data_IF_245971223186
#
_entry.id   IF_245971223186
#
_cell.length_a   1.000
_cell.length_b   1.000
_cell.length_c   1.000
_cell.angle_alpha   90.00
_cell.angle_beta   90.00
_cell.angle_gamma   90.00
#
_symmetry.space_group_name_H-M   'P 1'
#
loop_
_entity.id
_entity.type
_entity.pdbx_description
1 polymer ?
#
# COMPACT_ATOMS: atom_id res chain seq x y z
N UNK A 1 14.59 -23.39 -8.97
CA UNK A 1 15.22 -21.93 -8.90
C UNK A 1 15.67 -22.05 -7.76
N UNK A 2 16.87 -20.72 -7.12
CA UNK A 2 17.16 -20.63 -6.02
C UNK A 2 15.90 -19.58 -5.15
N UNK A 3 15.87 -20.28 -3.76
CA UNK A 3 14.63 -19.43 -3.06
C UNK A 3 15.58 -17.86 -2.40
N UNK A 4 15.20 -17.55 -2.04
CA UNK A 4 15.82 -16.23 -1.50
C UNK A 4 16.25 -16.55 0.02
N UNK A 5 16.80 -16.15 0.74
CA UNK A 5 16.95 -16.34 1.94
C UNK A 5 17.12 -14.86 2.69
N UNK A 6 17.65 -13.32 2.08
CA UNK A 6 17.00 -13.05 2.39
C UNK A 6 16.04 -11.55 1.33
N UNK A 7 15.90 -10.62 2.19
CA UNK A 7 15.07 -9.29 1.23
C UNK A 7 15.17 -8.11 1.88
N UNK A 8 16.16 -6.98 0.72
CA UNK A 8 16.24 -5.89 0.80
C UNK A 8 16.31 -5.33 -0.50
N UNK A 9 15.77 -3.84 0.02
CA UNK A 9 15.45 -2.89 -0.76
C UNK A 9 14.02 -2.88 -1.34
N UNK A 10 13.40 -1.95 -1.86
CA UNK A 10 12.27 -1.85 -2.48
C UNK A 10 12.30 -0.62 -3.74
N UNK A 11 11.50 -1.28 -4.71
CA UNK A 11 11.08 -0.57 -5.64
C UNK A 11 10.12 -0.67 -6.63
N UNK A 12 10.02 0.26 -7.89
CA UNK A 12 8.70 -0.12 -8.41
C UNK A 12 7.49 0.37 -7.82
N UNK A 13 7.19 1.28 -7.05
CA UNK A 13 5.76 1.94 -6.30
C UNK A 13 4.93 2.08 -7.27
N UNK A 14 3.82 1.67 -7.38
CA UNK A 14 2.78 2.11 -8.21
C UNK A 14 1.33 2.32 -6.87
N UNK A 15 0.60 3.39 -7.92
CA UNK A 15 -0.27 3.58 -6.71
C UNK A 15 -1.49 3.45 -7.97
N UNK A 16 -2.82 2.67 -7.65
CA UNK A 16 -4.08 3.30 -8.61
C UNK A 16 -5.19 3.40 -7.52
N UNK A 17 -5.98 3.82 -8.65
CA UNK A 17 -7.51 3.93 -7.93
C UNK A 17 -7.94 2.33 -7.57
N UNK A 18 -8.88 2.44 -6.41
CA UNK A 18 -9.58 1.32 -6.49
C UNK A 18 -11.08 1.68 -6.07
N UNK A 19 -11.74 1.22 -7.02
CA UNK A 19 -13.34 1.54 -6.97
C UNK A 19 -14.32 0.04 -6.87
N UNK A 20 -15.50 -0.26 -5.97
CA UNK A 20 -16.30 -1.03 -5.65
C UNK A 20 -17.40 -0.38 -6.15
N UNK A 21 -18.16 -1.27 -7.48
CA UNK A 21 -19.41 -0.72 -7.88
C UNK A 21 -20.31 -1.31 -6.65
N UNK A 22 -21.68 -0.87 -7.13
CA UNK A 22 -22.99 -1.31 -6.50
C UNK A 22 -23.14 -2.81 -6.02
N UNK A 23 -22.58 -3.48 -7.45
CA UNK A 23 -22.84 -4.94 -7.36
C UNK A 23 -21.77 -5.74 -7.13
N UNK A 24 -20.52 -4.79 -6.41
CA UNK A 24 -19.50 -5.56 -5.81
C UNK A 24 -18.35 -5.96 -6.45
N UNK A 25 -18.44 -5.34 -8.05
CA UNK A 25 -17.39 -5.42 -9.02
C UNK A 25 -16.37 -4.65 -9.06
N UNK A 26 -14.64 -5.18 -8.41
CA UNK A 26 -13.96 -3.93 -8.26
C UNK A 26 -13.41 -3.86 -9.55
N UNK A 27 -12.66 -2.62 -10.07
CA UNK A 27 -12.45 -2.02 -10.42
C UNK A 27 -10.93 -1.38 -10.30
N UNK A 28 -9.71 -1.64 -10.89
CA UNK A 28 -8.67 -0.91 -10.55
C UNK A 28 -8.04 -0.12 -11.42
N UNK A 29 -7.95 1.37 -11.18
CA UNK A 29 -7.36 2.03 -11.96
C UNK A 29 -6.31 1.84 -12.94
N UNK A 30 -5.36 2.84 -13.92
CA UNK A 30 -4.28 2.58 -13.98
C UNK A 30 -3.67 2.78 -13.52
N UNK A 31 -2.05 1.87 -13.13
CA UNK A 31 -1.13 2.45 -12.28
C UNK A 31 -0.01 3.44 -12.59
N UNK A 32 0.25 4.05 -11.80
CA UNK A 32 0.77 5.75 -11.70
C UNK A 32 2.13 5.03 -10.74
N UNK A 33 3.08 5.00 -11.40
CA UNK A 33 4.26 5.22 -10.97
C UNK A 33 4.97 5.90 -9.94
N UNK A 34 5.28 6.28 -8.72
CA UNK A 34 5.93 7.29 -7.86
C UNK A 34 7.34 6.35 -8.00
N UNK A 35 8.78 7.70 -8.51
CA UNK A 35 9.87 7.23 -7.93
C UNK A 35 10.28 7.70 -7.09
N UNK A 36 11.89 7.28 -6.46
CA UNK A 36 12.02 7.85 -5.27
C UNK A 36 11.59 7.50 -3.96
N UNK A 37 11.22 6.32 -3.61
CA UNK A 37 10.80 5.17 -2.49
C UNK A 37 11.81 4.88 -1.69
N UNK A 38 12.35 5.22 -0.86
CA UNK A 38 13.22 5.11 0.33
C UNK A 38 12.83 3.89 1.24
N UNK A 39 11.79 3.90 1.86
CA UNK A 39 11.51 2.76 2.52
C UNK A 39 9.73 2.66 2.34
N UNK A 40 9.11 1.28 2.40
CA UNK A 40 8.04 1.08 2.96
C UNK A 40 8.18 -0.24 4.58
N UNK A 41 7.14 0.41 5.43
CA UNK A 41 6.70 -0.52 6.27
C UNK A 41 5.31 -1.17 6.14
N UNK A 42 5.27 -2.31 6.67
CA UNK A 42 4.04 -2.97 6.79
C UNK A 42 3.93 -3.96 7.63
N UNK A 43 3.29 -3.22 9.10
CA UNK A 43 2.46 -3.76 10.38
C UNK A 43 1.17 -4.72 10.42
N UNK A 44 1.28 -5.59 10.71
CA UNK A 44 -0.05 -6.65 10.99
C UNK A 44 -1.02 -5.75 12.18
N UNK A 45 -2.33 -5.15 12.16
CA UNK A 45 -2.59 -4.66 13.00
C UNK A 45 -3.53 -6.06 13.30
N UNK A 46 -2.93 -6.79 14.61
CA UNK A 46 -3.78 -7.72 15.12
C UNK A 46 -4.03 -7.52 16.42
N UNK A 47 -5.20 -8.19 17.34
CA UNK A 47 -5.51 -7.92 18.54
C UNK A 47 -5.85 -8.75 19.03
N UNK A 48 -5.04 -9.34 19.84
CA UNK A 48 -5.52 -10.70 21.13
C UNK A 48 -6.74 -10.48 22.08
N UNK A 49 -7.88 -11.27 21.51
CA UNK A 49 -8.56 -11.59 22.42
C UNK A 49 -9.06 -13.06 23.47
N UNK A 50 -8.95 -12.22 24.43
CA UNK A 50 -8.65 -13.86 25.61
C UNK A 50 -9.66 -13.51 26.64
N UNK A 51 -10.33 -14.98 26.68
CA UNK A 51 -11.55 -15.04 28.00
C UNK A 51 -11.05 -16.04 29.14
N UNK A 52 -10.76 -15.58 30.29
CA UNK A 52 -10.31 -16.00 31.34
C UNK A 52 -11.80 -16.66 32.25
N UNK A 53 -11.58 -18.31 32.42
CA UNK A 53 -12.33 -18.56 33.72
C UNK A 53 -11.98 -19.27 34.61
N UNK A 54 -12.23 -19.88 35.72
CA UNK A 54 -11.38 -21.10 36.87
C UNK A 54 -9.81 -20.20 37.22
N UNK A 55 -9.46 -18.38 36.66
CA UNK A 55 -8.37 -18.48 37.06
C UNK A 55 -7.61 -18.92 36.02
N UNK A 56 -7.69 -18.85 34.96
CA UNK A 56 -7.06 -19.76 33.69
C UNK A 56 -7.18 -19.05 32.69
N UNK A 57 -6.29 -19.11 31.39
CA UNK A 57 -6.64 -18.65 30.11
C UNK A 57 -7.72 -19.67 29.46
N UNK A 58 -8.97 -19.37 29.78
CA UNK A 58 -9.78 -20.42 28.80
C UNK A 58 -9.93 -20.81 27.44
N UNK A 59 -9.56 -19.64 26.74
CA UNK A 59 -9.88 -19.49 25.41
C UNK A 59 -9.35 -17.68 24.93
N UNK A 60 -8.42 -18.09 24.11
CA UNK A 60 -8.05 -17.03 23.04
C UNK A 60 -7.82 -17.27 21.43
N UNK A 61 -7.89 -15.76 21.27
CA UNK A 61 -7.98 -15.97 19.45
C UNK A 61 -7.38 -14.47 19.16
N UNK A 62 -6.60 -14.43 17.72
CA UNK A 62 -6.82 -13.21 17.27
C UNK A 62 -7.44 -12.53 16.49
N UNK A 63 -7.41 -11.29 15.99
CA UNK A 63 -8.93 -10.69 15.63
C UNK A 63 -7.69 -9.99 14.38
N UNK A 64 -8.15 -10.22 12.79
CA UNK A 64 -7.22 -10.02 11.73
C UNK A 64 -7.78 -8.43 11.49
N UNK A 65 -7.32 -7.39 11.55
CA UNK A 65 -8.20 -6.06 10.73
C UNK A 65 -6.94 -5.30 9.86
N UNK A 66 -6.19 -6.18 9.00
CA UNK A 66 -5.56 -5.62 7.98
C UNK A 66 -4.60 -5.36 8.23
N UNK A 67 -3.27 -4.11 7.32
CA UNK A 67 -2.66 -3.56 8.00
C UNK A 67 -2.37 -2.16 8.14
N UNK A 68 -1.66 -1.65 8.51
CA UNK A 68 -1.02 -0.75 8.64
C UNK A 68 0.49 -0.45 8.44
N UNK A 69 0.48 1.04 7.63
CA UNK A 69 2.23 1.14 7.49
C UNK A 69 2.26 2.68 6.92
N UNK A 70 3.93 2.69 6.41
CA UNK A 70 4.07 3.91 6.02
C UNK A 70 4.85 3.93 4.67
N UNK A 71 5.08 4.94 3.64
CA UNK A 71 5.75 5.16 2.90
C UNK A 71 6.69 6.12 2.89
N UNK A 72 7.86 5.94 2.83
CA UNK A 72 8.62 7.05 3.00
C UNK A 72 9.41 7.48 1.65
N UNK A 73 9.25 8.53 1.16
CA UNK A 73 9.63 8.42 -0.01
C UNK A 73 10.50 10.24 -0.80
N UNK A 74 11.34 10.51 -1.58
CA UNK A 74 12.04 11.51 -2.03
C UNK A 74 10.93 12.94 -1.90
N UNK A 75 10.23 12.73 -2.66
CA UNK A 75 8.97 13.62 -2.89
C UNK A 75 7.57 13.66 -3.42
N UNK A 76 6.33 13.87 -3.25
CA UNK A 76 5.05 13.69 -3.63
C UNK A 76 4.67 14.71 -4.58
N UNK A 77 5.09 14.20 -5.41
CA UNK A 77 4.71 15.17 -7.18
C UNK A 77 3.13 15.75 -6.81
N UNK A 78 2.89 16.94 -7.30
CA UNK A 78 1.56 17.54 -7.29
C UNK A 78 0.52 16.68 -7.88
N UNK A 79 0.85 16.16 -9.01
CA UNK A 79 -0.11 15.58 -9.81
C UNK A 79 -0.46 13.85 -8.71
N UNK A 80 0.16 13.27 -8.31
CA UNK A 80 -0.07 12.55 -6.99
C UNK A 80 -0.82 12.60 -6.19
N UNK A 81 -0.95 14.34 -5.80
CA UNK A 81 -1.59 14.48 -4.59
C UNK A 81 -3.11 14.96 -5.05
N UNK A 82 -2.91 15.50 -6.31
CA UNK A 82 -4.76 15.71 -6.93
C UNK A 82 -5.61 14.53 -7.36
N UNK A 83 -4.47 13.52 -7.94
CA UNK A 83 -4.79 12.07 -8.40
C UNK A 83 -5.54 11.33 -7.09
N UNK A 84 -4.63 11.29 -5.93
CA UNK A 84 -5.60 10.38 -5.17
C UNK A 84 -5.83 10.73 -3.87
N UNK A 85 -5.08 11.87 -4.16
CA UNK A 85 -4.98 12.52 -2.26
C UNK A 85 -6.48 13.83 -2.47
N UNK A 86 -6.98 14.12 -3.27
CA UNK A 86 -8.03 15.22 -3.04
C UNK A 86 -7.65 16.55 -2.93
N UNK A 87 -6.10 16.67 -3.38
CA UNK A 87 -5.76 18.03 -4.07
C UNK A 87 -6.52 18.73 -4.62
N UNK A 88 -6.73 20.04 -4.73
CA UNK A 88 -7.18 20.88 -5.75
C UNK A 88 -5.68 21.87 -5.85
N UNK A 89 -5.62 22.23 -7.54
CA UNK A 89 -5.04 23.24 -8.29
C UNK A 89 -5.94 24.22 -8.36
N UNK A 90 -5.50 25.19 -8.00
CA UNK A 90 -6.26 26.51 -7.88
C UNK A 90 -5.89 27.48 -8.66
N UNK A 91 -6.44 28.35 -9.17
CA UNK A 91 -6.49 29.32 -10.22
C UNK A 91 -5.03 29.97 -10.68
N UNK A 92 -4.43 30.08 -9.43
CA UNK A 92 -3.28 30.71 -9.66
C UNK A 92 -1.94 29.84 -9.84
N UNK A 93 -2.52 28.60 -9.75
CA UNK A 93 -1.45 27.34 -10.16
C UNK A 93 -0.87 26.92 -8.48
N UNK A 94 -1.20 27.21 -7.40
CA UNK A 94 -1.29 26.56 -6.35
C UNK A 94 -1.78 25.20 -5.90
N UNK A 95 -1.39 24.47 -5.14
CA UNK A 95 -1.42 22.89 -4.67
C UNK A 95 -2.52 23.08 -3.47
N UNK A 96 -3.89 23.09 -3.30
CA UNK A 96 -4.48 23.41 -1.87
C UNK A 96 -4.89 21.84 -1.39
N UNK A 97 -4.74 21.83 -0.04
CA UNK A 97 -5.31 20.95 0.39
C UNK A 97 -6.94 20.73 1.67
N UNK A 98 -8.28 20.56 1.09
CA UNK A 98 -9.33 20.67 1.46
C UNK A 98 -9.23 19.97 2.88
N UNK A 99 -9.74 20.87 4.09
CA UNK A 99 -9.91 19.97 5.68
C UNK A 99 -11.12 19.33 5.46
N UNK A 100 -11.20 17.82 5.72
CA UNK A 100 -12.15 16.81 5.91
C UNK A 100 -12.44 16.25 4.93
N UNK A 101 -11.55 16.43 3.85
CA UNK A 101 -11.86 15.39 2.67
C UNK A 101 -11.42 14.35 2.60
N UNK A 102 -11.42 13.19 2.20
CA UNK A 102 -11.35 11.99 2.68
C UNK A 102 -10.41 11.45 1.01
N UNK A 103 -9.37 10.82 1.26
CA UNK A 103 -8.77 10.68 0.50
C UNK A 103 -9.54 9.22 -0.44
N UNK A 104 -9.01 9.03 -1.85
CA UNK A 104 -9.52 7.88 -2.41
C UNK A 104 -9.24 6.47 -2.29
N UNK A 105 -9.60 5.57 -1.88
CA UNK A 105 -9.61 4.37 -1.89
C UNK A 105 -7.62 4.05 -3.57
N UNK A 106 -7.26 3.36 -3.15
CA UNK A 106 -6.52 2.85 -3.65
C UNK A 106 -5.64 1.65 -3.67
N UNK A 107 -5.36 0.74 -4.67
CA UNK A 107 -4.18 0.12 -4.26
C UNK A 107 -2.84 0.33 -4.71
N UNK A 108 -1.97 -0.57 -4.03
CA UNK A 108 -0.60 -0.20 -3.99
C UNK A 108 0.28 -1.60 -4.17
N UNK A 109 1.26 -0.99 -5.01
CA UNK A 109 1.95 -2.33 -5.56
C UNK A 109 3.64 -1.85 -5.60
N UNK A 110 4.27 -2.55 -5.15
CA UNK A 110 5.92 -2.21 -5.40
C UNK A 110 6.91 -3.52 -5.54
N UNK A 111 7.93 -3.63 -5.80
CA UNK A 111 9.05 -5.01 -5.30
C UNK A 111 9.51 -4.48 -4.89
N UNK A 112 10.04 -5.73 -3.78
CA UNK A 112 10.91 -5.95 -3.09
C UNK A 112 12.11 -6.97 -3.57
N UNK A 113 13.16 -6.38 -3.89
CA UNK A 113 14.43 -7.30 -4.23
C UNK A 113 14.80 -8.69 -3.11
N UNK A 114 15.25 -9.35 -4.01
CA UNK A 114 16.22 -10.32 -2.88
C UNK A 114 17.02 -10.69 -3.42
N UNK A 115 17.61 -11.78 -2.69
CA UNK A 115 19.04 -11.91 -2.71
C UNK A 115 19.18 -13.10 -4.03
N UNK A 116 17.98 -13.92 -4.55
CA UNK A 116 18.11 -14.31 -5.78
C UNK A 116 16.46 -14.36 -6.57
N UNK A 117 15.91 -13.53 -6.37
CA UNK A 117 15.06 -13.21 -6.96
C UNK A 117 13.64 -12.38 -6.74
N UNK A 118 13.58 -10.86 -7.22
CA UNK A 118 12.73 -9.64 -6.69
C UNK A 118 11.21 -10.61 -6.66
N UNK A 119 10.56 -10.24 -5.47
CA UNK A 119 9.73 -10.13 -5.59
C UNK A 119 8.22 -8.94 -5.66
N UNK A 120 7.11 -9.42 -6.10
CA UNK A 120 6.33 -8.25 -6.36
C UNK A 120 5.33 -8.38 -5.60
N UNK A 121 4.66 -7.36 -4.70
CA UNK A 121 3.27 -7.44 -4.13
C UNK A 121 2.34 -6.15 -4.48
N UNK A 122 0.81 -6.68 -3.72
CA UNK A 122 0.26 -5.92 -4.55
C UNK A 122 -0.65 -5.55 -3.03
N UNK A 123 -1.26 -4.71 -2.08
CA UNK A 123 -2.60 -4.48 -1.64
C UNK A 123 -3.36 -3.72 -1.58
N UNK A 124 -4.94 -4.53 -1.81
CA UNK A 124 -6.18 -3.73 -1.83
C UNK A 124 -6.48 -3.33 -1.21
N UNK A 125 -7.65 -1.72 -1.36
CA UNK A 125 -8.40 -1.51 -0.96
C UNK A 125 -7.62 -0.29 0.49
N UNK A 126 -6.62 0.35 0.18
CA UNK A 126 -5.38 1.05 1.09
C UNK A 126 -6.17 2.20 1.20
N UNK A 127 -6.39 2.98 1.92
CA UNK A 127 -6.37 4.24 2.90
C UNK A 127 -5.32 5.15 2.91
N UNK A 128 -5.44 6.09 2.05
CA UNK A 128 -3.45 7.08 2.24
C UNK A 128 -3.99 7.67 3.54
N UNK A 129 -3.05 8.10 4.57
CA UNK A 129 -2.92 9.68 5.43
C UNK A 129 -2.81 10.77 4.90
N UNK A 130 -2.92 11.51 5.78
CA UNK A 130 -1.76 12.64 5.22
C UNK A 130 -0.15 12.99 5.59
N UNK A 131 0.26 13.22 3.96
CA UNK A 131 1.62 13.40 3.83
C UNK A 131 2.45 14.55 5.00
N UNK A 132 3.21 13.73 5.89
CA UNK A 132 4.31 14.44 6.98
C UNK A 132 5.26 14.89 6.40
N UNK A 133 5.85 16.03 6.63
CA UNK A 133 7.03 16.35 6.12
C UNK A 133 8.00 17.50 7.27
N UNK A 134 8.82 17.41 7.32
CA UNK A 134 9.69 17.98 8.21
C UNK A 134 10.51 19.26 7.18
N UNK A 135 10.59 20.48 7.51
CA UNK A 135 11.57 21.31 6.97
C UNK A 135 12.73 21.66 7.69
N UNK A 136 14.00 21.80 7.44
CA UNK A 136 15.15 22.05 8.11
C UNK A 136 16.04 22.93 7.04
N UNK A 137 16.76 23.92 7.90
CA UNK A 137 17.87 24.67 7.22
C UNK A 137 18.54 23.72 6.90
N UNK A 138 19.55 24.25 5.89
CA UNK A 138 20.87 23.57 5.44
C UNK A 138 21.87 24.07 6.27
N UNK A 139 22.54 22.97 6.68
CA UNK A 139 23.69 22.89 7.40
C UNK A 139 24.85 22.88 6.47
N UNK A 140 25.95 22.74 7.00
CA UNK A 140 27.11 22.11 6.07
C UNK A 140 27.37 20.98 5.34
N UNK A 141 26.41 20.39 5.66
CA UNK A 141 26.04 19.13 4.35
C UNK A 141 24.94 19.22 4.64
N UNK A 142 24.28 18.80 2.86
CA UNK A 142 23.07 18.85 1.98
C UNK A 142 22.38 17.32 2.59
N UNK A 143 21.41 17.27 3.16
CA UNK A 143 20.92 15.83 3.42
C UNK A 143 19.47 16.29 2.42
N UNK A 144 19.17 14.91 2.34
CA UNK A 144 17.97 14.83 1.65
C UNK A 144 16.88 14.76 2.78
N UNK A 145 15.75 15.60 2.03
CA UNK A 145 14.31 15.49 3.22
C UNK A 145 13.55 14.68 2.70
N UNK A 146 13.13 13.69 3.11
CA UNK A 146 12.01 13.23 2.96
C UNK A 146 10.54 13.64 3.25
N UNK A 147 9.61 12.88 2.74
CA UNK A 147 8.29 12.84 3.50
C UNK A 147 7.75 11.81 3.45
N UNK A 148 7.07 11.45 4.66
CA UNK A 148 6.38 9.66 4.89
C UNK A 148 4.53 9.73 4.65
N UNK A 149 4.67 9.22 4.21
CA UNK A 149 2.83 8.76 3.81
C UNK A 149 2.21 7.92 4.39
N UNK A 150 1.71 7.76 5.24
CA UNK A 150 0.65 6.98 6.44
C UNK A 150 -0.07 5.59 5.66
N UNK A 151 -0.64 4.61 5.70
CA UNK A 151 -1.59 4.13 4.78
C UNK A 151 -2.18 3.22 5.47
N UNK A 152 -3.02 2.24 5.43
CA UNK A 152 -3.83 1.50 6.24
C UNK A 152 -4.48 0.87 5.02
N UNK A 153 -4.57 -0.92 5.28
CA UNK A 153 -4.98 -1.61 3.99
C UNK A 153 -6.10 -2.87 4.61
N UNK A 154 -7.39 -2.20 4.38
CA UNK A 154 -8.35 -2.87 4.52
C UNK A 154 -8.66 -4.11 4.19
N UNK A 155 -7.98 -4.55 2.64
CA UNK A 155 -8.26 -5.99 1.90
C UNK A 155 -9.89 -5.74 1.09
N UNK A 156 -9.68 -6.80 0.18
CA UNK A 156 -11.30 -6.35 -0.76
C UNK A 156 -12.27 -6.88 0.19
N UNK A 157 -13.04 -6.26 -0.09
CA UNK A 157 -15.02 -6.51 0.68
C UNK A 157 -15.12 -7.94 -0.22
N UNK A 158 -14.86 -7.90 -1.38
CA UNK A 158 -15.73 -9.32 -1.92
C UNK A 158 -14.94 -10.62 -1.63
N UNK A 159 -13.56 -10.84 -1.48
CA UNK A 159 -12.83 -12.14 -1.78
C UNK A 159 -11.81 -12.03 -0.48
N UNK A 160 -12.26 -10.83 0.66
CA UNK A 160 -10.82 -10.72 1.69
C UNK A 160 -9.28 -10.76 1.32
N UNK A 161 -9.17 -10.99 0.53
CA UNK A 161 -7.98 -10.43 0.12
C UNK A 161 -7.18 -8.90 0.54
N UNK A 162 -6.49 -9.02 1.35
CA UNK A 162 -5.81 -7.89 1.73
C UNK A 162 -4.29 -7.62 1.27
N UNK A 163 -3.30 -8.35 0.62
CA UNK A 163 -2.11 -8.56 -0.11
C UNK A 163 -1.83 -9.67 -0.99
N UNK A 164 -1.57 -9.87 -1.94
CA UNK A 164 -0.90 -10.99 -2.71
C UNK A 164 0.56 -10.75 -3.04
N UNK A 165 1.54 -11.49 -2.92
CA UNK A 165 2.51 -11.88 -3.42
C UNK A 165 2.93 -12.54 -4.89
N UNK A 166 3.63 -11.98 -5.84
CA UNK A 166 3.79 -12.67 -6.97
C UNK A 166 5.15 -12.92 -7.29
N UNK A 167 6.07 -13.82 -7.11
CA UNK A 167 7.55 -14.10 -7.22
C UNK A 167 7.45 -14.50 -9.43
N UNK A 168 8.96 -14.58 -9.91
CA UNK A 168 9.18 -14.49 -11.13
C UNK A 168 8.50 -16.09 -11.93
N UNK A 169 8.07 -16.95 -11.57
CA UNK A 169 7.34 -18.37 -12.09
C UNK A 169 6.24 -17.91 -12.07
N UNK A 170 5.24 -16.74 -11.19
CA UNK A 170 3.73 -16.27 -11.73
C UNK A 170 3.72 -16.25 -13.35
N UNK A 171 2.67 -16.12 -13.98
CA UNK A 171 2.42 -15.50 -15.31
C UNK A 171 1.99 -13.88 -14.75
N UNK A 172 1.76 -13.80 -13.94
CA UNK A 172 1.17 -12.02 -13.37
C UNK A 172 2.07 -11.18 -12.97
N UNK A 173 3.16 -12.02 -13.04
CA UNK A 173 4.70 -11.42 -12.55
C UNK A 173 4.88 -10.35 -13.88
N UNK A 174 5.35 -10.24 -15.01
CA UNK A 174 5.44 -9.40 -15.64
C UNK A 174 4.79 -8.40 -16.08
N UNK A 175 3.37 -8.84 -15.67
CA UNK A 175 2.51 -7.41 -16.20
C UNK A 175 1.75 -6.72 -15.28
N UNK A 176 1.88 -7.05 -13.97
CA UNK A 176 1.45 -6.85 -12.92
C UNK A 176 1.48 -5.33 -13.00
N UNK A 177 2.44 -4.34 -13.34
CA UNK A 177 2.56 -2.64 -13.04
C UNK A 177 2.13 -2.10 -14.15
N UNK A 178 1.41 -2.94 -15.20
CA UNK A 178 0.77 -2.59 -16.57
C UNK A 178 -0.60 -2.88 -16.27
N UNK A 179 -0.77 -3.98 -15.90
CA UNK A 179 -2.00 -4.69 -15.54
C UNK A 179 -2.39 -5.01 -14.90
N UNK A 180 -2.88 -4.15 -13.21
CA UNK A 180 -3.04 -4.54 -11.93
C UNK A 180 -4.10 -5.61 -11.48
N UNK A 181 -3.62 -6.90 -11.27
CA UNK A 181 -4.04 -8.11 -10.79
C UNK A 181 -5.38 -7.74 -10.29
N UNK A 182 -6.79 -7.97 -10.67
CA UNK A 182 -7.86 -7.81 -10.20
C UNK A 182 -7.91 -8.90 -9.02
N UNK A 183 -8.23 -8.67 -7.94
CA UNK A 183 -8.35 -10.00 -6.18
C UNK A 183 -9.46 -10.18 -6.70
N UNK A 184 -9.23 -11.90 -7.09
CA UNK A 184 -9.72 -13.06 -6.92
C UNK A 184 -9.35 -14.60 -5.86
N UNK A 185 -10.22 -15.14 -5.88
CA UNK A 185 -10.07 -16.60 -5.33
C UNK A 185 -9.82 -17.39 -6.48
N UNK A 186 -9.25 -18.49 -5.61
CA UNK A 186 -9.05 -19.66 -7.19
C UNK A 186 -10.32 -20.21 -7.01
N UNK A 187 -10.85 -20.65 -7.85
CA UNK A 187 -12.13 -21.52 -8.42
C UNK A 187 -12.39 -22.88 -7.16
N UNK A 188 -13.15 -22.77 -6.16
CA UNK A 188 -13.56 -24.11 -5.72
C UNK A 188 -13.70 -25.06 -6.56
N UNK A 189 -12.61 -26.20 -6.33
CA UNK A 189 -12.90 -27.61 -6.75
C UNK A 189 -13.88 -28.26 -6.63
N UNK A 190 -15.07 -28.80 -7.05
CA UNK A 190 -16.03 -29.41 -6.00
C UNK A 190 -15.52 -30.99 -6.49
#
# INVERSE_FOLDING_TARGET
>A
MAKNKVMFGVSKLHFGTYEVSDQGVVTLGTPYHLPGTVNISLEAESEENSFYADNVRYWSTYSDNGYSGEIENALFPAEFKTQFMNYIELDDGGIGQIKGKQNKPVYIMFQAEGDAEAGRMILYNCSLGQITREFATTEDSTEAQTATLPFTVAGDNGTGLTRVGYDPSSATYDTMFTTPPVPALPAQSE
#
